data_IF_105229198225
#
_entry.id   IF_105229198225
#
_cell.length_a   1.000
_cell.length_b   1.000
_cell.length_c   1.000
_cell.angle_alpha   90.00
_cell.angle_beta   90.00
_cell.angle_gamma   90.00
#
_symmetry.space_group_name_H-M   'P 1'
#
loop_
_entity.id
_entity.type
_entity.pdbx_description
1 polymer ?
#
# COMPACT_ATOMS: atom_id res chain seq x y z
N UNK A 1 26.72 -20.23 5.50
CA UNK A 1 26.31 -19.14 6.35
C UNK A 1 27.51 -17.68 6.57
N UNK A 2 27.30 -16.64 6.25
CA UNK A 2 27.76 -15.69 6.66
C UNK A 2 26.66 -14.71 6.81
N UNK A 3 27.18 -13.30 7.41
CA UNK A 3 26.12 -12.32 7.83
C UNK A 3 25.48 -11.69 6.64
N UNK A 4 23.90 -11.56 6.69
CA UNK A 4 23.04 -10.71 5.87
C UNK A 4 24.12 -9.29 5.35
N UNK A 5 23.87 -9.04 4.16
CA UNK A 5 24.44 -7.33 3.82
C UNK A 5 23.11 -6.62 3.89
N UNK A 6 21.62 -6.79 4.39
CA UNK A 6 20.58 -6.09 4.48
C UNK A 6 20.67 -5.98 5.85
N UNK A 7 21.36 -6.78 7.13
CA UNK A 7 21.27 -6.19 8.10
C UNK A 7 21.65 -5.01 8.57
N UNK A 8 21.16 -4.44 8.97
CA UNK A 8 21.22 -3.16 10.46
C UNK A 8 21.34 -3.49 11.82
N UNK A 9 22.20 -2.68 12.33
CA UNK A 9 22.46 -2.98 13.85
C UNK A 9 22.51 -1.46 14.97
N UNK A 10 21.97 -1.66 15.58
CA UNK A 10 21.65 -0.11 16.31
C UNK A 10 21.54 -0.43 18.08
N UNK A 11 22.71 -0.33 18.83
CA UNK A 11 22.36 -0.27 20.44
C UNK A 11 20.76 -0.20 20.92
N UNK A 12 20.52 -0.47 21.39
CA UNK A 12 19.51 -0.76 22.81
C UNK A 12 20.18 0.86 23.53
N UNK A 13 19.23 1.97 23.23
CA UNK A 13 19.32 2.36 24.75
C UNK A 13 19.42 2.09 26.20
N UNK A 14 19.90 2.17 27.06
CA UNK A 14 20.17 1.66 28.20
C UNK A 14 19.97 0.23 28.45
N UNK A 15 20.74 -0.52 27.52
CA UNK A 15 21.24 -2.02 27.25
C UNK A 15 22.26 -2.19 26.89
N UNK A 16 23.02 -3.38 27.05
CA UNK A 16 23.61 -3.95 26.35
C UNK A 16 23.31 -4.78 25.42
N UNK A 17 21.93 -4.77 25.04
CA UNK A 17 21.53 -5.57 23.98
C UNK A 17 21.45 -4.55 22.46
N UNK A 18 21.48 -4.95 21.49
CA UNK A 18 21.49 -4.62 19.97
C UNK A 18 20.54 -5.23 19.58
N UNK A 19 19.96 -3.97 18.49
CA UNK A 19 18.48 -4.25 17.72
C UNK A 19 18.98 -4.80 16.55
N UNK A 20 18.42 -5.66 15.76
CA UNK A 20 18.93 -5.93 14.45
C UNK A 20 17.48 -6.01 13.75
N UNK A 21 17.87 -5.17 12.63
CA UNK A 21 16.80 -5.09 11.67
C UNK A 21 17.55 -5.44 10.40
N UNK A 22 16.61 -6.47 9.45
CA UNK A 22 17.24 -7.14 8.50
C UNK A 22 16.03 -6.27 6.98
N UNK A 23 16.44 -5.33 6.29
CA UNK A 23 15.80 -4.64 5.11
C UNK A 23 15.20 -5.40 4.22
N UNK A 24 15.56 -6.58 4.10
CA UNK A 24 14.87 -7.15 2.77
C UNK A 24 13.83 -8.40 3.60
N UNK A 25 13.97 -9.02 4.71
CA UNK A 25 12.93 -9.56 5.00
C UNK A 25 12.02 -8.90 6.28
N UNK A 26 12.29 -8.26 6.53
CA UNK A 26 11.69 -6.71 7.77
C UNK A 26 11.31 -7.32 8.75
N UNK A 27 12.66 -8.37 9.08
CA UNK A 27 12.61 -9.07 10.42
C UNK A 27 12.94 -8.73 11.48
N UNK A 28 12.77 -7.94 12.58
CA UNK A 28 13.57 -7.31 13.66
C UNK A 28 13.51 -8.40 15.28
N UNK A 29 14.62 -7.79 15.68
CA UNK A 29 14.98 -8.70 16.78
C UNK A 29 15.76 -7.85 17.83
N UNK A 30 15.43 -8.13 18.95
CA UNK A 30 16.54 -7.30 20.25
C UNK A 30 17.44 -9.12 20.26
N UNK A 31 18.95 -8.76 20.86
CA UNK A 31 19.61 -9.94 20.89
C UNK A 31 21.38 -9.38 21.75
N UNK A 32 21.30 -10.06 22.69
CA UNK A 32 22.55 -10.21 23.22
C UNK A 32 24.05 -9.82 22.77
N UNK A 33 24.66 -9.13 23.26
CA UNK A 33 26.09 -8.75 22.47
C UNK A 33 26.95 -10.05 22.08
N UNK A 34 26.04 -11.65 22.74
CA UNK A 34 27.02 -12.76 22.37
C UNK A 34 26.25 -13.65 21.25
N UNK A 35 25.15 -13.08 21.08
CA UNK A 35 24.34 -13.28 19.71
C UNK A 35 24.90 -12.48 18.26
N UNK A 36 25.33 -11.09 18.54
CA UNK A 36 25.81 -10.10 17.56
C UNK A 36 27.61 -10.69 17.67
N UNK A 37 28.47 -11.00 18.74
CA UNK A 37 29.72 -11.94 18.21
C UNK A 37 29.47 -12.97 17.89
N UNK A 38 28.41 -14.07 17.69
CA UNK A 38 28.28 -15.13 16.99
C UNK A 38 27.89 -14.69 15.20
N UNK A 39 27.43 -13.78 15.36
CA UNK A 39 26.87 -13.54 13.79
C UNK A 39 28.52 -13.12 13.05
N UNK A 40 29.28 -12.18 13.64
CA UNK A 40 30.73 -11.66 13.41
C UNK A 40 31.75 -12.64 13.32
N UNK A 41 32.04 -13.60 13.97
CA UNK A 41 31.83 -15.19 14.07
C UNK A 41 32.51 -16.27 12.95
N UNK A 42 31.12 -16.49 12.53
CA UNK A 42 30.44 -16.85 11.22
C UNK A 42 30.50 -16.01 10.19
N UNK A 43 30.49 -15.14 10.16
CA UNK A 43 31.00 -14.17 8.72
C UNK A 43 32.47 -14.07 7.97
N UNK A 44 32.98 -13.92 9.13
CA UNK A 44 34.60 -14.07 9.22
C UNK A 44 34.91 -15.99 8.97
N UNK A 45 34.13 -16.85 8.78
CA UNK A 45 34.45 -18.14 8.37
C UNK A 45 34.88 -19.11 9.59
N UNK A 46 34.54 -18.64 11.04
CA UNK A 46 35.31 -19.62 12.15
C UNK A 46 33.99 -20.55 12.67
N UNK A 47 33.85 -21.57 11.10
CA UNK A 47 33.00 -22.24 11.80
C UNK A 47 33.20 -23.47 12.81
N UNK A 48 34.19 -24.00 13.31
CA UNK A 48 34.75 -25.38 13.05
C UNK A 48 34.54 -25.55 15.01
N UNK A 49 33.68 -24.37 15.38
CA UNK A 49 33.84 -24.12 17.15
C UNK A 49 32.77 -23.54 17.23
N UNK A 50 31.67 -23.89 16.70
CA UNK A 50 30.11 -23.69 17.46
C UNK A 50 29.49 -25.08 18.02
N UNK A 51 29.35 -24.60 19.45
CA UNK A 51 28.71 -25.95 20.33
C UNK A 51 27.39 -26.59 19.38
N UNK A 52 26.67 -27.23 20.26
CA UNK A 52 25.09 -27.05 20.24
C UNK A 52 24.38 -25.78 20.30
N UNK A 53 24.24 -25.23 21.17
CA UNK A 53 23.65 -23.78 21.24
C UNK A 53 24.05 -23.29 20.24
N UNK A 54 25.11 -22.80 19.76
CA UNK A 54 25.59 -21.93 19.05
C UNK A 54 25.17 -21.80 17.46
N UNK A 55 25.34 -23.46 17.18
CA UNK A 55 24.51 -24.36 15.81
C UNK A 55 22.80 -23.78 15.96
N UNK A 56 22.56 -24.00 16.99
CA UNK A 56 21.09 -24.07 17.21
C UNK A 56 20.52 -22.31 16.99
N UNK A 57 21.54 -21.61 17.70
CA UNK A 57 20.98 -19.95 17.03
C UNK A 57 21.57 -19.75 15.70
N UNK A 58 22.59 -20.52 15.16
CA UNK A 58 22.67 -19.59 14.02
C UNK A 58 21.91 -20.28 12.93
N UNK A 59 20.94 -21.34 13.01
CA UNK A 59 20.10 -21.86 12.17
C UNK A 59 18.79 -21.04 12.30
N UNK A 60 18.67 -20.66 13.84
CA UNK A 60 17.24 -19.47 13.84
C UNK A 60 18.07 -18.10 13.24
N UNK A 61 19.10 -17.13 13.43
CA UNK A 61 19.48 -16.38 12.66
C UNK A 61 18.95 -16.47 10.99
N UNK A 62 19.70 -17.45 10.67
CA UNK A 62 19.25 -17.84 9.20
C UNK A 62 17.97 -18.07 8.42
N UNK A 63 17.12 -18.46 9.51
CA UNK A 63 15.32 -18.77 9.28
C UNK A 63 14.77 -17.41 9.59
N UNK A 64 15.51 -16.36 10.25
CA UNK A 64 15.37 -14.86 10.33
C UNK A 64 15.86 -13.88 9.34
N UNK A 65 16.66 -14.56 8.79
CA UNK A 65 17.52 -13.84 7.44
C UNK A 65 18.61 -13.18 7.76
N UNK A 66 19.01 -13.02 8.94
CA UNK A 66 20.24 -12.48 9.59
C UNK A 66 21.45 -13.02 9.31
N UNK A 67 21.58 -14.41 8.74
CA UNK A 67 22.86 -15.34 8.15
C UNK A 67 21.85 -15.85 7.01
N UNK A 68 22.88 -15.57 5.99
CA UNK A 68 22.72 -16.60 4.53
C UNK A 68 23.57 -17.70 3.97
N UNK A 69 23.49 -18.59 3.11
CA UNK A 69 24.44 -19.31 2.97
C UNK A 69 25.56 -18.75 2.03
N UNK A 70 25.11 -17.90 1.17
CA UNK A 70 26.38 -17.36 0.13
C UNK A 70 25.51 -15.49 -0.51
N UNK A 71 26.35 -15.37 -1.04
CA UNK A 71 26.54 -13.82 -0.99
C UNK A 71 25.23 -13.85 -2.51
N UNK A 72 25.32 -14.85 -3.29
CA UNK A 72 24.35 -15.39 -4.57
C UNK A 72 22.99 -15.58 -4.46
N UNK A 73 22.68 -16.65 -3.30
CA UNK A 73 21.69 -17.03 -2.58
C UNK A 73 21.30 -15.85 -2.13
N UNK A 74 21.48 -14.72 -1.55
CA UNK A 74 20.92 -13.67 -0.89
C UNK A 74 20.69 -12.35 -2.32
N UNK A 75 21.88 -12.33 -3.47
CA UNK A 75 21.35 -11.52 -4.20
C UNK A 75 19.96 -12.44 -5.40
N UNK A 76 20.08 -13.66 -4.75
CA UNK A 76 18.57 -14.34 -5.85
C UNK A 76 17.24 -14.19 -5.23
N UNK A 77 17.81 -14.23 -3.50
CA UNK A 77 16.38 -13.02 -2.66
C UNK A 77 16.05 -12.52 -3.16
N UNK A 78 17.06 -11.51 -3.48
CA UNK A 78 16.74 -10.01 -3.24
C UNK A 78 15.77 -9.98 -5.04
N UNK A 79 16.26 -10.50 -5.93
CA UNK A 79 15.91 -10.88 -7.54
C UNK A 79 14.40 -11.08 -7.30
N UNK A 80 14.47 -12.58 -6.45
CA UNK A 80 12.85 -13.27 -6.19
C UNK A 80 11.46 -12.35 -5.76
N UNK A 81 12.26 -11.38 -4.64
CA UNK A 81 11.46 -10.00 -3.83
C UNK A 81 11.01 -9.38 -5.00
N UNK A 82 11.39 -8.61 -5.64
CA UNK A 82 11.23 -7.49 -6.86
C UNK A 82 10.44 -8.67 -8.00
N UNK A 83 10.77 -9.64 -8.08
CA UNK A 83 10.25 -10.53 -8.99
C UNK A 83 8.31 -10.68 -8.84
N UNK A 84 8.03 -11.19 -7.35
CA UNK A 84 7.11 -11.50 -6.97
C UNK A 84 6.31 -9.80 -6.57
N UNK A 85 6.82 -9.06 -6.35
CA UNK A 85 5.99 -7.60 -6.02
C UNK A 85 6.01 -6.98 -7.03
N UNK A 86 6.72 -7.13 -8.65
CA UNK A 86 6.25 -6.69 -9.68
C UNK A 86 5.01 -7.69 -10.36
N UNK A 87 5.00 -8.96 -10.18
CA UNK A 87 4.08 -9.69 -11.13
C UNK A 87 3.02 -9.81 -10.10
N UNK A 88 2.58 -9.94 -8.76
CA UNK A 88 1.50 -10.08 -7.90
C UNK A 88 0.29 -9.17 -8.93
N UNK A 89 -0.32 -10.23 -9.22
CA UNK A 89 -1.68 -9.89 -9.85
C UNK A 89 -3.00 -9.89 -8.87
N UNK A 90 -2.42 -10.46 -7.29
CA UNK A 90 -3.72 -10.98 -6.82
C UNK A 90 -4.41 -9.82 -6.36
N UNK A 91 -4.01 -8.62 -6.32
CA UNK A 91 -5.11 -7.20 -6.06
C UNK A 91 -4.73 -6.48 -7.17
N UNK A 92 -5.81 -6.49 -8.12
CA UNK A 92 -5.95 -4.78 -8.63
C UNK A 92 -6.41 -4.10 -7.98
N UNK A 93 -6.02 -2.47 -8.34
CA UNK A 93 -5.89 -1.21 -7.69
C UNK A 93 -6.24 -0.81 -8.93
N UNK A 94 -7.08 0.18 -8.68
CA UNK A 94 -7.41 1.20 -9.78
C UNK A 94 -7.97 2.84 -8.97
N UNK A 95 -6.99 3.84 -9.42
CA UNK A 95 -8.03 5.27 -8.96
C UNK A 95 -8.72 5.78 -9.89
N UNK A 96 -9.58 6.19 -9.77
CA UNK A 96 -10.56 7.41 -11.06
C UNK A 96 -10.86 8.58 -10.49
N UNK A 97 -10.36 9.84 -11.35
CA UNK A 97 -10.68 11.03 -11.28
C UNK A 97 -11.75 11.07 -11.57
N UNK A 98 -13.08 11.34 -10.98
CA UNK A 98 -14.67 11.41 -11.87
C UNK A 98 -14.26 13.18 -12.06
N UNK A 99 -13.78 13.71 -11.78
CA UNK A 99 -14.26 15.18 -12.04
C UNK A 99 -12.39 16.04 -11.44
N UNK A 100 -12.17 16.89 -12.57
CA UNK A 100 -11.09 17.85 -11.30
C UNK A 100 -11.71 19.15 -11.27
N UNK A 101 -13.22 19.32 -11.08
CA UNK A 101 -14.30 20.28 -10.05
C UNK A 101 -13.95 20.02 -8.70
N UNK A 102 -13.71 21.03 -8.14
CA UNK A 102 -14.03 20.91 -6.31
C UNK A 102 -14.17 22.28 -5.73
N UNK A 103 -14.66 21.96 -4.56
CA UNK A 103 -16.15 22.92 -3.66
C UNK A 103 -14.90 23.56 -3.11
N UNK A 104 -13.45 23.07 -3.00
CA UNK A 104 -11.99 23.95 -2.11
C UNK A 104 -11.24 24.45 -3.19
N UNK A 105 -10.18 25.24 -2.81
CA UNK A 105 -9.00 25.69 -3.74
C UNK A 105 -7.80 25.45 -2.63
N UNK A 106 -7.48 24.24 -2.51
CA UNK A 106 -6.41 23.97 -1.00
C UNK A 106 -4.96 24.97 -2.00
N UNK A 107 -4.31 26.02 -1.50
CA UNK A 107 -3.00 26.30 -1.81
C UNK A 107 -1.84 25.02 -2.04
N UNK A 108 -1.95 23.95 -1.58
CA UNK A 108 -0.88 22.80 -1.85
C UNK A 108 -1.90 21.65 -2.66
N UNK A 109 -2.92 22.29 -3.63
CA UNK A 109 -3.44 21.13 -4.14
C UNK A 109 -2.65 20.63 -5.91
N UNK A 110 -2.50 19.37 -6.14
CA UNK A 110 -1.39 19.14 -6.51
C UNK A 110 -2.24 18.70 -8.70
N UNK A 111 -3.76 18.96 -8.23
CA UNK A 111 -4.57 19.26 -9.10
C UNK A 111 -4.73 20.34 -10.03
N UNK A 112 -3.43 21.40 -9.61
CA UNK A 112 -4.14 23.11 -9.86
C UNK A 112 -4.97 23.97 -9.08
N UNK A 113 -4.75 24.86 -9.45
CA UNK A 113 -5.73 26.20 -8.78
C UNK A 113 -7.22 25.73 -9.17
N UNK A 114 -7.98 25.64 -8.17
CA UNK A 114 -9.37 25.39 -8.38
C UNK A 114 -10.34 26.70 -8.17
N UNK A 115 -9.69 27.58 -7.79
CA UNK A 115 -10.37 29.29 -8.10
C UNK A 115 -10.76 29.97 -9.20
N UNK A 116 -11.12 30.87 -9.28
CA UNK A 116 -12.16 31.74 -10.51
C UNK A 116 -12.49 30.86 -11.38
N UNK A 117 -12.54 31.09 -12.59
CA UNK A 117 -13.15 30.42 -13.78
C UNK A 117 -12.76 28.78 -14.22
N UNK A 118 -11.27 28.43 -13.43
CA UNK A 118 -10.87 27.58 -13.70
C UNK A 118 -11.68 26.10 -13.54
N UNK A 119 -12.46 26.44 -11.75
CA UNK A 119 -13.42 25.48 -11.62
C UNK A 119 -14.71 25.49 -12.12
N UNK A 120 -15.09 26.73 -12.82
CA UNK A 120 -16.62 26.03 -13.74
C UNK A 120 -15.87 25.49 -14.61
N UNK A 121 -14.76 25.07 -15.67
CA UNK A 121 -14.75 24.93 -16.48
C UNK A 121 -13.76 23.36 -16.48
N UNK A 122 -13.90 22.99 -15.11
CA UNK A 122 -13.09 21.67 -15.60
C UNK A 122 -13.90 20.31 -15.78
N UNK A 123 -13.16 19.48 -16.04
CA UNK A 123 -13.55 18.32 -16.70
C UNK A 123 -14.10 17.62 -15.78
N UNK A 124 -15.27 17.09 -16.08
CA UNK A 124 -16.02 16.37 -15.19
C UNK A 124 -16.21 15.04 -16.23
N UNK A 125 -16.23 13.77 -15.53
CA UNK A 125 -16.15 12.55 -16.43
C UNK A 125 -18.16 11.83 -16.20
N UNK A 126 -17.88 12.01 -17.87
CA UNK A 126 -19.68 11.65 -18.14
C UNK A 126 -20.08 10.56 -18.01
N UNK A 127 -21.22 9.99 -17.78
CA UNK A 127 -21.66 8.94 -18.00
C UNK A 127 -21.66 7.82 -19.22
N UNK A 128 -20.89 7.91 -20.09
CA UNK A 128 -20.55 7.56 -21.49
C UNK A 128 -19.17 6.98 -21.30
N UNK A 129 -18.44 7.82 -20.61
CA UNK A 129 -17.22 7.91 -20.33
C UNK A 129 -16.66 6.80 -19.46
N UNK A 130 -17.79 6.92 -17.82
CA UNK A 130 -17.24 5.51 -16.78
C UNK A 130 -18.23 4.74 -17.50
N UNK A 131 -19.08 4.06 -18.78
CA UNK A 131 -19.43 3.01 -19.34
C UNK A 131 -18.52 2.50 -20.29
N UNK A 132 -17.40 3.03 -20.50
CA UNK A 132 -16.37 2.79 -21.45
C UNK A 132 -15.08 1.91 -20.33
N UNK A 133 -14.97 3.58 -18.78
CA UNK A 133 -14.22 2.67 -18.48
C UNK A 133 -14.27 1.72 -17.53
N UNK A 134 -15.54 1.20 -17.30
CA UNK A 134 -15.95 0.02 -16.63
C UNK A 134 -15.49 -1.11 -17.61
N UNK A 135 -15.99 -0.92 -18.58
CA UNK A 135 -16.02 -1.94 -19.63
C UNK A 135 -14.48 -2.48 -19.65
N UNK A 136 -13.33 -1.64 -19.74
CA UNK A 136 -12.19 -1.61 -19.60
C UNK A 136 -11.79 -2.14 -18.51
N UNK A 137 -12.10 -1.86 -16.84
CA UNK A 137 -11.83 -2.82 -16.15
C UNK A 137 -12.30 -4.08 -16.15
N UNK A 138 -13.37 -4.29 -16.48
CA UNK A 138 -13.93 -5.85 -16.62
C UNK A 138 -13.09 -6.59 -17.89
N UNK A 139 -12.28 -6.02 -18.71
CA UNK A 139 -11.21 -6.51 -19.71
C UNK A 139 -10.19 -7.26 -19.01
N UNK A 140 -10.33 -6.19 -18.02
CA UNK A 140 -8.62 -6.28 -16.62
C UNK A 140 -9.07 -7.41 -15.57
N UNK A 141 -9.99 -7.56 -15.17
CA UNK A 141 -10.59 -8.19 -14.25
C UNK A 141 -10.54 -9.95 -15.11
N UNK A 142 -11.01 -9.63 -16.47
CA UNK A 142 -11.06 -11.02 -17.23
C UNK A 142 -9.17 -11.79 -17.30
N UNK A 143 -8.40 -10.69 -17.47
CA UNK A 143 -7.19 -10.45 -17.80
C UNK A 143 -6.20 -11.24 -16.62
N UNK A 144 -6.53 -10.67 -16.14
CA UNK A 144 -5.60 -11.25 -14.15
C UNK A 144 -6.40 -12.17 -13.29
N UNK A 145 -7.61 -12.13 -13.71
CA UNK A 145 -8.06 -12.61 -12.56
C UNK A 145 -7.81 -12.06 -10.84
N UNK A 146 -7.60 -11.34 -10.59
CA UNK A 146 -7.35 -11.07 -9.02
C UNK A 146 -8.74 -11.36 -8.19
N UNK A 147 -7.41 -12.01 -6.61
CA UNK A 147 -8.64 -12.42 -5.99
C UNK A 147 -9.29 -11.06 -5.37
N UNK A 148 -8.66 -10.10 -5.46
CA UNK A 148 -9.26 -8.92 -4.78
C UNK A 148 -9.17 -7.23 -6.01
N UNK A 149 -10.23 -6.59 -6.00
CA UNK A 149 -10.36 -5.48 -6.73
C UNK A 149 -10.40 -4.13 -5.69
N UNK A 150 -9.73 -3.26 -5.96
CA UNK A 150 -9.95 -1.86 -5.27
C UNK A 150 -10.13 -0.88 -6.17
N UNK A 151 -11.48 -0.01 -6.01
CA UNK A 151 -11.47 1.16 -6.90
C UNK A 151 -11.88 2.41 -5.71
N UNK A 152 -10.86 3.34 -6.36
CA UNK A 152 -10.82 4.30 -5.29
C UNK A 152 -11.30 5.75 -6.13
N UNK A 153 -12.20 6.30 -5.46
CA UNK A 153 -12.72 7.74 -6.27
C UNK A 153 -11.96 8.66 -5.59
N UNK A 154 -11.31 9.84 -6.63
CA UNK A 154 -10.51 10.29 -6.24
C UNK A 154 -10.90 11.47 -7.05
N UNK A 155 -9.85 12.45 -7.67
CA UNK A 155 -10.24 13.85 -8.51
C UNK A 155 -10.27 15.43 -7.57
N UNK A 156 -10.47 15.97 -7.69
CA UNK A 156 -11.31 17.64 -7.23
C UNK A 156 -12.08 17.31 -6.18
N UNK A 157 -13.42 16.84 -5.91
CA UNK A 157 -13.99 16.26 -5.20
C UNK A 157 -14.81 15.77 -6.01
N UNK A 158 -15.00 14.27 -5.47
CA UNK A 158 -15.63 13.20 -6.06
C UNK A 158 -16.78 13.08 -6.02
N UNK A 159 -17.40 13.53 -5.09
CA UNK A 159 -18.83 13.38 -4.33
C UNK A 159 -19.66 14.73 -5.04
N UNK A 160 -18.97 15.99 -5.92
CA UNK A 160 -19.40 16.39 -6.59
C UNK A 160 -19.90 15.70 -8.05
N UNK A 161 -19.45 14.75 -8.60
CA UNK A 161 -20.13 14.06 -9.52
C UNK A 161 -20.50 12.50 -9.06
N UNK A 162 -21.50 12.25 -8.22
CA UNK A 162 -22.14 11.23 -7.57
C UNK A 162 -22.76 10.49 -8.54
N UNK A 163 -23.48 10.91 -9.84
CA UNK A 163 -23.83 9.80 -10.66
C UNK A 163 -23.30 8.51 -11.55
N UNK A 164 -21.98 9.53 -11.65
CA UNK A 164 -20.53 8.93 -12.35
C UNK A 164 -20.19 7.67 -10.92
N UNK A 165 -20.24 8.07 -9.97
CA UNK A 165 -19.27 7.05 -8.79
C UNK A 165 -20.26 6.28 -8.11
N UNK A 166 -22.01 5.93 -8.60
CA UNK A 166 -22.69 5.49 -8.17
C UNK A 166 -22.88 4.34 -9.68
N UNK A 167 -23.06 5.10 -10.56
CA UNK A 167 -22.61 4.08 -11.62
C UNK A 167 -21.72 2.93 -11.94
N UNK A 168 -20.48 3.39 -11.47
CA UNK A 168 -19.25 2.62 -11.57
C UNK A 168 -19.12 1.87 -10.36
N UNK A 169 -19.87 1.86 -9.16
CA UNK A 169 -19.30 1.15 -8.22
C UNK A 169 -21.01 0.29 -8.41
N UNK A 170 -21.95 0.07 -8.49
CA UNK A 170 -22.67 -0.86 -9.14
C UNK A 170 -22.51 -1.98 -10.05
N UNK A 171 -22.55 -1.31 -11.42
CA UNK A 171 -21.62 -2.37 -12.21
C UNK A 171 -20.66 -2.65 -12.08
N UNK A 172 -19.65 -2.53 -11.26
CA UNK A 172 -17.89 -3.26 -10.92
C UNK A 172 -18.17 -4.04 -9.84
N UNK A 173 -19.47 -3.32 -8.79
CA UNK A 173 -19.70 -4.40 -7.93
C UNK A 173 -19.88 -5.95 -8.36
N UNK A 174 -21.34 -5.84 -9.12
CA UNK A 174 -21.96 -7.33 -9.98
C UNK A 174 -20.90 -7.89 -10.88
N UNK A 175 -20.43 -6.72 -11.66
CA UNK A 175 -19.05 -7.78 -12.31
C UNK A 175 -17.97 -8.36 -11.27
N UNK A 176 -17.54 -7.99 -10.37
CA UNK A 176 -16.53 -8.39 -9.31
C UNK A 176 -17.33 -9.84 -8.45
N UNK A 177 -19.19 -9.28 -8.24
CA UNK A 177 -19.56 -10.54 -8.31
C UNK A 177 -19.75 -12.06 -8.83
N UNK A 178 -20.18 -12.02 -9.75
CA UNK A 178 -19.90 -12.61 -10.78
C UNK A 178 -18.79 -13.51 -11.34
N UNK A 179 -17.68 -12.93 -10.85
CA UNK A 179 -16.52 -13.47 -10.78
C UNK A 179 -15.67 -14.10 -9.63
N UNK A 180 -16.36 -13.68 -8.50
CA UNK A 180 -16.05 -14.17 -7.54
C UNK A 180 -14.83 -13.39 -6.94
N UNK A 181 -14.46 -12.40 -7.38
CA UNK A 181 -13.63 -10.97 -6.67
C UNK A 181 -13.89 -10.61 -5.55
N UNK A 182 -13.24 -9.99 -4.53
CA UNK A 182 -14.02 -9.21 -3.49
C UNK A 182 -13.45 -7.83 -3.75
N UNK A 183 -14.78 -6.88 -4.10
CA UNK A 183 -14.49 -6.13 -4.52
C UNK A 183 -14.61 -4.65 -3.09
N UNK A 184 -13.45 -4.03 -3.14
CA UNK A 184 -13.60 -2.61 -1.92
C UNK A 184 -13.99 -1.44 -2.90
N UNK A 185 -14.48 -0.39 -2.66
CA UNK A 185 -14.53 1.04 -2.54
C UNK A 185 -13.78 1.50 -1.35
N UNK A 186 -12.99 3.01 -1.89
CA UNK A 186 -12.63 3.67 -1.36
C UNK A 186 -12.97 4.86 -1.94
N UNK A 187 -13.75 6.24 -1.20
CA UNK A 187 -13.13 7.46 -1.07
C UNK A 187 -12.18 8.55 -0.46
N UNK A 188 -11.31 9.73 -1.26
CA UNK A 188 -11.21 10.49 -0.93
C UNK A 188 -11.36 11.66 -1.22
N UNK A 189 -12.14 12.09 -0.24
CA UNK A 189 -12.67 13.67 -0.10
C UNK A 189 -12.94 14.89 0.68
N UNK A 190 -12.78 16.01 0.45
CA UNK A 190 -12.80 16.83 1.85
C UNK A 190 -13.53 16.43 2.69
N UNK A 191 -14.80 15.94 2.76
CA UNK A 191 -15.72 15.50 3.58
C UNK A 191 -16.49 16.31 3.63
N UNK A 192 -16.77 17.83 2.55
CA UNK A 192 -17.99 18.79 2.74
C UNK A 192 -19.08 18.29 2.63
N UNK A 193 -19.37 17.29 1.78
CA UNK A 193 -20.33 16.55 0.70
C UNK A 193 -20.40 15.03 1.10
N UNK A 194 -20.09 14.55 2.07
CA UNK A 194 -20.03 13.54 2.88
C UNK A 194 -21.06 13.51 3.73
N UNK A 195 -22.14 12.28 3.24
CA UNK A 195 -23.14 12.38 4.15
C UNK A 195 -23.85 10.81 4.45
N UNK A 196 -24.76 10.49 4.98
CA UNK A 196 -25.47 9.41 5.28
C UNK A 196 -26.03 8.35 4.21
N UNK A 197 -27.02 9.29 3.38
CA UNK A 197 -27.45 8.75 2.01
C UNK A 197 -26.00 8.52 1.00
N UNK A 198 -24.50 9.12 1.33
CA UNK A 198 -23.60 9.00 -0.16
C UNK A 198 -23.38 7.35 0.50
N UNK A 199 -23.30 7.41 2.20
CA UNK A 199 -22.28 5.61 2.53
C UNK A 199 -23.47 4.96 2.43
N UNK A 200 -24.59 5.04 2.94
CA UNK A 200 -25.64 4.01 2.41
C UNK A 200 -25.63 3.50 0.97
N UNK A 201 -25.80 4.39 0.21
CA UNK A 201 -26.10 4.04 -1.31
C UNK A 201 -24.71 3.19 -1.82
N UNK A 202 -23.78 3.22 -1.05
CA UNK A 202 -22.32 2.68 -1.42
C UNK A 202 -22.14 1.41 -0.39
N UNK A 203 -22.64 1.59 0.46
CA UNK A 203 -21.91 0.45 1.20
C UNK A 203 -22.79 -1.32 0.91
N UNK A 204 -23.97 -1.33 0.05
CA UNK A 204 -24.19 -2.37 -0.80
C UNK A 204 -23.20 -2.89 -1.79
N UNK A 205 -22.41 -2.30 -2.75
CA UNK A 205 -21.33 -1.81 -3.45
C UNK A 205 -19.89 -2.66 -3.09
N UNK A 206 -19.85 -2.65 -1.81
CA UNK A 206 -18.63 -2.48 -0.72
C UNK A 206 -17.38 -1.11 -0.77
N UNK A 207 -18.44 -0.31 -0.48
CA UNK A 207 -17.76 0.73 0.53
C UNK A 207 -17.30 0.38 1.55
N UNK A 208 -15.84 0.50 2.12
CA UNK A 208 -14.89 -0.03 2.87
C UNK A 208 -14.03 0.98 3.90
N UNK A 209 -14.14 2.32 3.32
CA UNK A 209 -13.69 3.27 3.85
C UNK A 209 -13.45 4.73 2.91
N UNK A 210 -13.50 5.59 3.95
CA UNK A 210 -13.39 7.01 3.23
C UNK A 210 -12.41 7.92 4.10
N UNK A 211 -11.61 8.51 3.14
CA UNK A 211 -10.46 9.12 3.87
C UNK A 211 -10.77 10.72 3.73
N UNK A 212 -10.63 11.40 4.69
CA UNK A 212 -11.51 12.87 4.37
C UNK A 212 -9.60 13.48 4.72
N UNK A 213 -10.12 14.61 4.00
CA UNK A 213 -8.67 15.52 4.08
C UNK A 213 -8.81 16.65 5.26
N UNK A 214 -7.68 16.47 6.35
CA UNK A 214 -8.20 17.69 7.24
C UNK A 214 -6.07 17.89 7.60
N UNK A 215 -6.06 19.30 7.53
CA UNK A 215 -4.61 19.18 7.64
C UNK A 215 -4.32 20.52 9.13
N UNK A 216 -5.33 19.24 10.53
CA UNK A 216 -4.53 19.49 11.34
C UNK A 216 -6.01 20.22 12.40
N UNK A 217 -5.48 21.52 13.14
CA UNK A 217 -6.50 22.37 14.42
C UNK A 217 -7.35 23.01 13.03
N UNK A 218 -8.47 23.62 13.68
CA UNK A 218 -9.42 24.50 12.46
C UNK A 218 -8.52 25.83 12.08
N UNK A 219 -7.72 26.90 12.39
CA UNK A 219 -6.82 27.90 12.30
C UNK A 219 -5.95 27.01 11.31
N UNK A 220 -5.23 25.99 11.27
CA UNK A 220 -4.76 25.35 10.05
C UNK A 220 -4.95 25.45 8.60
N UNK A 221 -5.98 24.50 9.20
CA UNK A 221 -6.72 24.07 8.22
C UNK A 221 -7.87 25.07 7.38
N UNK A 222 -8.26 26.50 7.88
CA UNK A 222 -9.19 26.80 7.49
C UNK A 222 -8.09 28.22 6.72
N UNK A 223 -6.97 28.25 6.52
CA UNK A 223 -5.84 28.75 6.16
C UNK A 223 -5.28 27.97 4.86
N UNK A 224 -5.64 26.93 4.61
CA UNK A 224 -5.28 26.06 3.34
C UNK A 224 -5.85 25.78 2.34
#
# INVERSE_FOLDING_TARGET
MRASRFTVATPVPGSTDTFLFNTLTDTQIVVSPDVVSLIDRIDRGDRDVLDADGQAAATELASLGFLVDSRESEDQALEQFFTDLREDSRHMRVTLLTTLQCNFACDYCIQGDHGGEYNGTAARMSLETAARTASWIESRLDALGPERFTLTFFGGEPLLNLPVVYALAERLSEACRSRGVTMNISIITNGLLLTETVVDRLLPFGLTGVKITLDGDRATHDQK
#
